data_IF_475040924365
#
_entry.id   IF_475040924365
#
_cell.length_a   1.000
_cell.length_b   1.000
_cell.length_c   1.000
_cell.angle_alpha   90.00
_cell.angle_beta   90.00
_cell.angle_gamma   90.00
#
_symmetry.space_group_name_H-M   'P 1'
#
loop_
_entity.id
_entity.type
_entity.pdbx_description
1 polymer ?
#
# COMPACT_ATOMS: atom_id res chain seq x y z
N UNK A 1 14.12 -0.26 0.50
CA UNK A 1 12.88 0.46 0.58
C UNK A 1 11.86 0.27 -0.50
N UNK A 2 10.33 -0.08 0.40
CA UNK A 2 9.39 -0.23 0.13
C UNK A 2 8.46 0.66 -0.11
N UNK A 3 7.14 1.39 -0.34
CA UNK A 3 6.40 2.34 -1.02
C UNK A 3 6.99 3.77 -0.16
N UNK A 4 7.92 3.90 0.11
CA UNK A 4 8.56 5.58 0.51
C UNK A 4 7.69 6.52 -0.47
N UNK A 5 7.70 6.11 -1.69
CA UNK A 5 7.38 6.63 -3.11
C UNK A 5 5.94 6.97 -2.73
N UNK A 6 5.10 5.96 -2.57
CA UNK A 6 3.68 5.87 -2.26
C UNK A 6 3.27 7.04 -1.00
N UNK A 7 4.09 6.60 0.36
CA UNK A 7 3.71 7.35 1.15
C UNK A 7 4.56 9.14 1.00
N UNK A 8 5.44 9.31 0.51
CA UNK A 8 5.86 10.56 -0.18
C UNK A 8 4.68 11.45 -1.11
N UNK A 9 4.38 10.71 -1.94
CA UNK A 9 3.49 11.05 -2.70
C UNK A 9 1.83 11.42 -2.35
N UNK A 10 1.64 10.48 -1.51
CA UNK A 10 0.25 10.58 -0.55
C UNK A 10 0.54 12.08 0.53
N UNK A 11 1.53 12.08 1.20
CA UNK A 11 1.89 13.54 2.22
C UNK A 11 2.03 14.74 1.21
N UNK A 12 2.59 14.74 0.36
CA UNK A 12 2.59 15.55 -0.28
C UNK A 12 1.11 15.81 -1.14
N UNK A 13 0.47 15.34 -1.19
CA UNK A 13 -1.03 15.23 -1.81
C UNK A 13 -2.22 15.82 -0.45
N UNK A 14 -1.58 15.41 0.68
CA UNK A 14 -2.30 15.83 1.87
C UNK A 14 -2.30 17.41 1.98
N UNK A 15 -1.06 17.88 1.63
CA UNK A 15 -0.19 19.12 1.80
C UNK A 15 -0.48 19.87 0.22
N UNK A 16 -1.61 19.15 -0.27
CA UNK A 16 -2.61 20.10 -1.63
C UNK A 16 -1.20 19.97 -2.66
N UNK A 17 -0.12 19.67 -2.53
CA UNK A 17 0.93 19.23 -3.67
C UNK A 17 -0.27 18.44 -5.39
N UNK A 18 0.02 18.72 -6.52
CA UNK A 18 0.12 18.08 -7.81
C UNK A 18 0.98 16.74 -7.26
N UNK A 19 1.27 15.95 -8.26
CA UNK A 19 1.96 14.76 -8.47
C UNK A 19 1.89 14.86 -10.09
N UNK A 20 3.11 14.92 -10.78
CA UNK A 20 3.14 15.19 -12.30
C UNK A 20 4.25 14.31 -12.74
N UNK A 21 4.50 14.14 -14.12
CA UNK A 21 5.35 13.43 -14.45
C UNK A 21 6.15 14.23 -15.61
N UNK A 22 7.02 13.89 -16.36
CA UNK A 22 7.32 14.35 -17.70
C UNK A 22 7.41 13.66 -18.52
N UNK A 23 6.08 13.48 -19.80
CA UNK A 23 6.67 12.85 -20.53
C UNK A 23 7.72 12.91 -21.47
N UNK A 24 8.06 13.95 -21.72
CA UNK A 24 9.23 13.76 -22.37
C UNK A 24 10.60 13.61 -21.99
N UNK A 25 10.45 13.27 -20.32
CA UNK A 25 11.84 12.78 -20.32
C UNK A 25 12.09 11.42 -19.93
N UNK A 26 12.69 10.62 -20.90
CA UNK A 26 13.06 9.30 -20.80
C UNK A 26 13.96 9.14 -19.94
N UNK A 27 13.62 7.91 -18.96
CA UNK A 27 14.72 7.36 -18.08
C UNK A 27 14.87 5.45 -18.41
N UNK A 28 16.12 4.96 -18.46
CA UNK A 28 15.97 3.54 -18.32
C UNK A 28 16.17 2.91 -16.70
N UNK A 29 15.05 2.29 -16.76
CA UNK A 29 15.26 1.93 -15.49
C UNK A 29 15.65 0.32 -14.97
N UNK A 30 16.21 -0.44 -14.62
CA UNK A 30 16.45 -1.96 -14.15
C UNK A 30 15.30 -2.18 -13.04
N UNK A 31 14.32 -2.89 -13.37
CA UNK A 31 13.20 -3.35 -12.81
C UNK A 31 14.01 -4.42 -11.66
N UNK A 32 13.73 -4.01 -10.17
CA UNK A 32 13.57 -5.28 -9.23
C UNK A 32 15.43 -5.32 -8.93
N UNK A 33 16.27 -4.30 -9.09
CA UNK A 33 17.70 -4.46 -8.63
C UNK A 33 17.85 -4.67 -6.71
N UNK A 34 17.38 -4.76 -6.49
CA UNK A 34 17.79 -4.76 -4.62
C UNK A 34 17.07 -5.31 -4.21
N UNK A 35 15.59 -6.32 -4.25
CA UNK A 35 15.39 -7.22 -3.46
C UNK A 35 14.34 -8.12 -4.20
N UNK A 36 14.77 -9.40 -4.50
CA UNK A 36 13.73 -9.93 -5.72
C UNK A 36 12.27 -10.48 -5.00
N UNK A 37 11.61 -11.04 -5.63
CA UNK A 37 9.74 -11.32 -5.59
C UNK A 37 9.64 -12.36 -4.41
N UNK A 38 10.83 -12.58 -4.25
CA UNK A 38 10.55 -14.13 -3.79
C UNK A 38 11.16 -14.22 -2.41
N UNK A 39 11.25 -12.94 -1.58
CA UNK A 39 12.30 -12.88 -0.73
C UNK A 39 10.97 -12.27 0.51
N UNK A 40 10.69 -13.84 1.77
CA UNK A 40 9.79 -13.73 2.60
C UNK A 40 10.49 -12.06 3.31
N UNK A 41 11.63 -11.57 3.33
CA UNK A 41 11.80 -10.24 4.10
C UNK A 41 10.98 -9.03 2.67
N UNK A 42 10.90 -8.87 2.21
CA UNK A 42 10.26 -8.32 1.24
C UNK A 42 8.68 -8.05 1.50
N UNK A 43 8.52 -9.42 1.56
CA UNK A 43 6.81 -9.22 2.46
C UNK A 43 6.59 -8.60 3.15
N UNK A 44 7.47 -9.13 3.80
CA UNK A 44 7.62 -8.46 6.03
C UNK A 44 7.43 -6.56 5.36
N UNK A 45 8.39 -6.09 4.54
CA UNK A 45 8.10 -4.68 4.33
C UNK A 45 6.91 -4.43 4.02
N UNK A 46 6.84 -5.53 2.61
CA UNK A 46 5.91 -4.57 1.95
C UNK A 46 4.17 -4.48 3.05
N UNK A 47 3.77 -5.53 3.56
CA UNK A 47 2.91 -5.88 4.42
C UNK A 47 2.93 -4.76 5.53
N UNK A 48 3.92 -4.49 6.29
CA UNK A 48 4.22 -3.35 7.69
C UNK A 48 4.28 -1.74 7.20
N UNK A 49 5.26 -2.09 6.00
CA UNK A 49 4.95 -0.27 5.14
C UNK A 49 3.46 0.11 4.88
N UNK A 50 2.87 -1.08 4.35
CA UNK A 50 1.81 -0.71 4.37
C UNK A 50 0.49 -0.23 4.97
N UNK A 51 0.38 -0.93 6.46
CA UNK A 51 -0.26 -0.62 7.39
C UNK A 51 -0.05 0.87 8.72
N UNK A 52 1.33 1.06 7.80
CA UNK A 52 2.03 2.33 8.79
C UNK A 52 1.64 3.30 7.59
N UNK A 53 2.30 3.34 6.28
CA UNK A 53 1.11 4.71 4.95
C UNK A 53 -0.56 4.71 5.84
N UNK A 54 -1.01 3.79 5.92
CA UNK A 54 -2.60 4.03 6.02
C UNK A 54 -3.22 4.43 7.21
N UNK A 55 -1.92 4.20 8.38
CA UNK A 55 -2.38 4.81 9.53
C UNK A 55 -1.71 5.86 9.57
N UNK A 56 -0.85 6.75 8.89
CA UNK A 56 -0.19 8.10 9.02
C UNK A 56 -0.89 9.09 7.71
N UNK A 57 -1.50 8.57 6.64
CA UNK A 57 -1.88 9.46 5.54
C UNK A 57 -3.42 9.61 5.22
N UNK A 58 -4.26 8.62 6.09
CA UNK A 58 -5.52 8.10 6.49
C UNK A 58 -6.28 10.03 7.30
N UNK A 59 -7.41 10.13 6.93
CA UNK A 59 -8.52 10.31 8.08
C UNK A 59 -8.44 9.59 9.54
N UNK A 60 -8.64 9.69 10.47
CA UNK A 60 -8.87 8.87 11.57
C UNK A 60 -9.98 7.60 11.26
N UNK A 61 -11.01 8.66 11.26
CA UNK A 61 -11.77 7.16 10.85
C UNK A 61 -11.61 6.52 9.66
N UNK A 62 -11.08 6.72 8.92
CA UNK A 62 -10.92 5.72 7.43
C UNK A 62 -9.63 4.94 7.53
N UNK A 63 -8.51 5.47 8.37
CA UNK A 63 -7.35 4.56 9.31
C UNK A 63 -8.37 3.18 9.67
N UNK A 64 -9.12 3.63 10.22
CA UNK A 64 -9.47 2.19 11.27
C UNK A 64 -10.53 1.17 10.38
N UNK A 65 -10.98 2.01 9.61
CA UNK A 65 -11.70 0.65 8.83
C UNK A 65 -10.94 0.36 7.37
N UNK A 66 -10.08 1.07 7.24
CA UNK A 66 -9.13 0.69 5.96
C UNK A 66 -8.37 -0.10 6.59
N UNK A 67 -7.30 0.05 7.50
CA UNK A 67 -6.34 -0.80 8.70
C UNK A 67 -7.22 -2.44 8.92
N UNK A 68 -8.63 -2.22 9.12
CA UNK A 68 -9.45 -3.54 9.76
C UNK A 68 -9.37 -4.09 8.59
N UNK A 69 -9.82 -3.59 7.01
CA UNK A 69 -10.49 -4.62 6.10
C UNK A 69 -8.58 -5.38 5.35
N UNK A 70 -7.75 -4.10 5.44
CA UNK A 70 -6.46 -4.71 5.19
C UNK A 70 -5.99 -6.43 6.04
N UNK A 71 -6.23 -6.19 7.21
CA UNK A 71 -5.71 -6.95 7.68
C UNK A 71 -6.34 -8.44 7.77
N UNK A 72 -7.70 -8.47 6.85
CA UNK A 72 -8.54 -9.46 6.94
C UNK A 72 -8.01 -9.96 5.24
N UNK A 73 -7.92 -8.61 4.44
CA UNK A 73 -6.87 -9.32 3.31
C UNK A 73 -6.10 -10.23 3.48
N UNK A 74 -4.62 -9.47 4.47
CA UNK A 74 -3.61 -9.91 4.91
C UNK A 74 -3.69 -11.35 5.33
N UNK A 75 -4.24 -11.89 6.38
CA UNK A 75 -5.33 -12.98 6.63
C UNK A 75 -5.53 -14.10 5.51
N UNK A 76 -6.14 -13.69 4.38
CA UNK A 76 -6.27 -13.98 2.88
C UNK A 76 -4.85 -14.81 2.39
N UNK A 77 -4.20 -13.59 2.10
CA UNK A 77 -3.25 -13.92 1.82
C UNK A 77 -2.21 -14.73 2.63
N UNK A 78 -1.99 -14.87 3.99
CA UNK A 78 -1.37 -15.47 4.73
C UNK A 78 -2.25 -17.40 4.48
N UNK A 79 -3.11 -17.54 4.36
CA UNK A 79 -3.85 -18.40 4.31
C UNK A 79 -3.48 -19.13 3.14
N UNK A 80 -3.41 -18.46 2.13
CA UNK A 80 -2.54 -18.93 0.63
C UNK A 80 -1.49 -19.20 0.73
N UNK A 81 -0.35 -18.55 1.58
CA UNK A 81 0.90 -19.22 1.58
C UNK A 81 1.55 -20.23 2.23
N UNK A 82 0.14 -20.46 3.54
CA UNK A 82 0.23 -21.29 4.35
C UNK A 82 0.03 -22.94 3.32
N UNK A 83 -1.08 -22.88 2.48
CA UNK A 83 -1.62 -23.72 1.65
C UNK A 83 -0.55 -24.43 0.67
N UNK A 84 0.35 -23.14 0.05
CA UNK A 84 1.46 -22.92 -0.91
C UNK A 84 2.46 -24.19 -0.02
N UNK A 85 2.72 -24.08 1.47
CA UNK A 85 3.39 -24.39 2.04
C UNK A 85 4.72 -23.04 1.87
N UNK A 86 4.89 -22.22 1.93
CA UNK A 86 5.04 -21.02 2.18
C UNK A 86 5.48 -19.97 3.09
N UNK A 87 5.69 -21.14 4.43
CA UNK A 87 5.61 -21.05 5.91
C UNK A 87 6.37 -19.65 6.22
N UNK A 88 7.48 -19.57 5.52
CA UNK A 88 8.39 -18.21 5.99
C UNK A 88 8.10 -16.79 5.27
N UNK A 89 6.75 -16.84 4.46
CA UNK A 89 6.00 -16.03 3.89
C UNK A 89 4.82 -15.34 4.58
N UNK A 90 4.30 -16.55 4.96
CA UNK A 90 2.88 -16.34 5.98
C UNK A 90 3.80 -15.60 7.53
N UNK A 91 4.94 -16.47 7.77
CA UNK A 91 5.70 -15.64 9.29
C UNK A 91 5.97 -14.24 9.08
N UNK A 92 6.70 -13.87 7.76
CA UNK A 92 6.75 -12.53 7.62
C UNK A 92 5.66 -11.86 7.51
N UNK A 93 4.71 -12.07 7.30
CA UNK A 93 2.93 -11.21 7.47
C UNK A 93 2.71 -10.92 9.21
N UNK A 94 2.65 -12.37 9.45
CA UNK A 94 2.43 -12.31 11.19
C UNK A 94 3.60 -11.26 12.01
N UNK A 95 4.50 -10.78 11.31
CA UNK A 95 5.98 -10.57 12.00
C UNK A 95 5.45 -8.47 11.43
N UNK A 96 5.24 -8.67 10.43
CA UNK A 96 4.41 -7.34 10.21
C UNK A 96 3.67 -6.85 10.69
N UNK A 97 2.45 -7.43 11.27
CA UNK A 97 1.63 -6.98 11.96
C UNK A 97 1.58 -6.93 13.39
N UNK A 98 2.75 -7.82 14.16
CA UNK A 98 3.21 -7.44 15.14
C UNK A 98 3.95 -6.51 15.42
N UNK A 99 4.63 -6.20 14.47
CA UNK A 99 5.55 -5.17 14.20
C UNK A 99 4.85 -3.01 14.76
N UNK A 100 3.88 -3.74 13.46
CA UNK A 100 2.79 -2.46 13.81
C UNK A 100 2.13 -2.11 14.62
N UNK A 101 1.66 -2.95 15.19
CA UNK A 101 0.70 -2.83 16.82
C UNK A 101 1.95 -2.43 17.58
N UNK A 102 2.91 -2.86 18.03
CA UNK A 102 4.22 -2.86 18.65
C UNK A 102 4.38 -1.18 18.63
N UNK A 103 4.53 -0.66 17.24
CA UNK A 103 4.98 0.83 16.95
C UNK A 103 3.53 1.05 16.81
N UNK A 104 2.37 0.89 16.97
CA UNK A 104 1.26 1.75 16.97
C UNK A 104 1.54 3.41 17.22
N UNK A 105 1.43 3.51 18.47
CA UNK A 105 1.97 5.11 18.64
C UNK A 105 3.11 6.00 18.62
N UNK A 106 4.34 4.87 18.10
CA UNK A 106 5.76 5.46 17.60
C UNK A 106 5.19 5.92 15.77
N UNK A 107 4.40 5.25 15.50
CA UNK A 107 3.75 5.59 14.02
C UNK A 107 3.12 6.69 13.88
N UNK A 108 1.98 6.77 15.04
CA UNK A 108 1.20 7.69 14.72
C UNK A 108 1.87 9.16 15.04
N UNK A 109 3.01 9.18 15.84
CA UNK A 109 3.76 10.36 16.06
C UNK A 109 4.46 11.16 14.86
N UNK A 110 4.93 9.88 13.81
CA UNK A 110 5.25 10.48 12.50
C UNK A 110 3.83 11.07 11.64
N UNK A 111 2.79 11.08 11.94
CA UNK A 111 1.83 11.47 10.84
C UNK A 111 1.67 12.92 11.05
N UNK A 112 1.51 13.60 9.82
CA UNK A 112 1.35 15.33 9.65
C UNK A 112 0.11 15.60 10.05
N UNK A 113 0.29 16.94 10.17
CA UNK A 113 -1.28 17.78 10.51
C UNK A 113 -2.52 18.03 9.73
N UNK A 114 -2.06 17.41 8.62
CA UNK A 114 -3.10 17.46 7.93
C UNK A 114 -3.29 16.07 7.36
N UNK A 115 -4.40 15.73 7.10
CA UNK A 115 -5.02 14.56 6.40
C UNK A 115 -6.26 14.88 5.96
N UNK A 116 -6.16 14.93 4.48
CA UNK A 116 -7.55 15.25 3.57
C UNK A 116 -8.20 14.05 3.55
N UNK A 117 -9.72 13.79 3.22
CA UNK A 117 -10.65 12.86 2.80
C UNK A 117 -10.14 12.06 1.56
N UNK A 118 -10.29 10.93 1.39
CA UNK A 118 -9.86 9.76 0.57
C UNK A 118 -10.39 10.67 -0.34
N UNK A 119 -11.40 10.88 -0.40
CA UNK A 119 -12.43 11.12 -1.98
C UNK A 119 -12.00 12.71 -2.33
N UNK A 120 -11.07 13.70 -1.61
CA UNK A 120 -10.51 14.50 -2.58
C UNK A 120 -9.42 14.81 -2.94
N UNK A 121 -8.89 13.46 -3.00
CA UNK A 121 -7.17 13.64 -3.41
C UNK A 121 -7.83 13.48 -5.36
N UNK A 122 -6.88 13.78 -5.89
CA UNK A 122 -7.00 13.98 -7.61
C UNK A 122 -6.53 12.60 -7.99
N UNK A 123 -6.32 11.94 -9.04
CA UNK A 123 -6.66 10.59 -9.39
C UNK A 123 -6.93 9.37 -8.92
N UNK A 124 -7.73 9.67 -7.87
CA UNK A 124 -8.60 8.11 -7.40
C UNK A 124 -9.48 7.27 -8.43
N UNK A 125 -9.28 6.27 -8.05
CA UNK A 125 -9.93 5.39 -8.75
C UNK A 125 -11.78 4.78 -8.22
N UNK A 126 -12.69 5.27 -8.00
CA UNK A 126 -14.05 5.06 -7.37
C UNK A 126 -14.46 3.75 -7.39
N UNK A 127 -13.63 2.81 -8.22
CA UNK A 127 -13.85 1.09 -7.70
C UNK A 127 -12.85 0.44 -7.55
N UNK A 128 -12.62 -0.74 -7.34
CA UNK A 128 -11.79 -1.80 -6.95
C UNK A 128 -11.43 -1.98 -8.10
N UNK A 129 -9.72 -1.80 -8.66
CA UNK A 129 -8.69 -2.15 -8.83
C UNK A 129 -8.70 -3.58 -9.24
N UNK A 130 -8.65 -4.10 -8.19
CA UNK A 130 -8.45 -5.57 -8.27
C UNK A 130 -9.73 -6.62 -8.69
N UNK A 131 -10.77 -6.19 -8.54
CA UNK A 131 -11.84 -6.44 -9.02
C UNK A 131 -11.99 -6.45 -10.63
N UNK A 132 -11.99 -5.02 -11.19
CA UNK A 132 -11.68 -4.67 -12.41
C UNK A 132 -11.22 -5.45 -12.97
N UNK A 133 -9.85 -5.63 -12.58
CA UNK A 133 -8.13 -6.20 -13.36
C UNK A 133 -9.01 -8.19 -13.28
N UNK A 134 -8.86 -8.65 -12.39
CA UNK A 134 -9.53 -9.94 -12.05
C UNK A 134 -10.84 -10.55 -12.45
N UNK A 135 -11.67 -10.02 -12.30
CA UNK A 135 -12.99 -10.32 -12.95
C UNK A 135 -13.23 -10.09 -14.06
N UNK A 136 -13.44 -8.21 -14.16
CA UNK A 136 -13.79 -7.87 -15.67
C UNK A 136 -12.88 -7.33 -16.59
N UNK A 137 -11.59 -8.35 -16.30
CA UNK A 137 -10.79 -8.77 -17.54
C UNK A 137 -10.24 -7.34 -18.06
N UNK A 138 -10.48 -6.26 -17.08
CA UNK A 138 -9.80 -4.72 -18.11
C UNK A 138 -8.46 -4.96 -18.04
N UNK A 139 -7.27 -4.71 -18.55
CA UNK A 139 -6.18 -4.64 -18.92
C UNK A 139 -5.49 -3.51 -18.82
N UNK A 140 -6.15 -2.54 -19.45
CA UNK A 140 -5.64 -0.91 -20.10
C UNK A 140 -6.42 -0.12 -19.06
N UNK A 141 -5.36 0.74 -18.76
CA UNK A 141 -5.85 2.12 -17.82
C UNK A 141 -6.71 2.69 -18.56
N UNK A 142 -7.30 3.24 -20.21
CA UNK A 142 -8.33 3.71 -21.17
C UNK A 142 -9.55 3.06 -20.72
N UNK A 143 -9.49 1.50 -20.41
CA UNK A 143 -10.51 1.10 -20.04
C UNK A 143 -11.52 1.41 -18.86
N UNK A 144 -10.65 1.74 -17.87
CA UNK A 144 -11.48 1.77 -16.97
C UNK A 144 -12.27 3.11 -16.80
N UNK A 145 -14.03 2.73 -16.04
CA UNK A 145 -14.81 3.50 -16.01
C UNK A 145 -14.39 5.12 -14.51
N UNK A 146 -13.93 6.12 -15.06
CA UNK A 146 -14.03 7.34 -14.62
C UNK A 146 -15.04 7.58 -13.53
#
# INVERSE_FOLDING_TARGET
>A
AHMEEIDLCWRLKNLGYKIMYAPGAEVYHVGGGTLNANNPYKTYLNFRNNLIILQKNLPLADAYSRIFIRLCIDFIAWIRFMLQGKVAFATAINKAHWHFFKHLSANARKRGNTQISYHKHTGQYNSSIVYDYFIRKIQYFSQLKR
#
